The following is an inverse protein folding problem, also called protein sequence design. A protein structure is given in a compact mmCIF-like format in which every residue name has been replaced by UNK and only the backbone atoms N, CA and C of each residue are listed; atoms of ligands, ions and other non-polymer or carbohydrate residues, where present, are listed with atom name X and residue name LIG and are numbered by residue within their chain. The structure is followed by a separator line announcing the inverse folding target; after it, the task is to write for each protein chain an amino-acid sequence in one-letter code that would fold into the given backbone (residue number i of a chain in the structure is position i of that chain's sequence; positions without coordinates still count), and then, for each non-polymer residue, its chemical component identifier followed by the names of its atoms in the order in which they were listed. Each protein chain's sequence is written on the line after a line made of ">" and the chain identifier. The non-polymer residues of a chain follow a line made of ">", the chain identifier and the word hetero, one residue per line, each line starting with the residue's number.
data_IF_792279503726
#
_entry.id   IF_792279503726
#
_cell.length_a   1.000
_cell.length_b   1.000
_cell.length_c   1.000
_cell.angle_alpha   90.00
_cell.angle_beta   90.00
_cell.angle_gamma   90.00
#
_symmetry.space_group_name_H-M   'P 1'
#
loop_
_entity.id
_entity.type
_entity.pdbx_description
1 polymer ?
#
# COMPACT_ATOMS: atom_id res chain seq x y z
N UNK A 1 2.51 -36.01 35.60
CA UNK A 1 2.97 -34.95 36.07
C UNK A 1 2.93 -33.75 35.32
N UNK A 2 1.34 -32.74 34.86
CA UNK A 2 1.25 -32.03 33.92
C UNK A 2 1.39 -30.40 35.30
N UNK A 3 1.95 -29.65 34.69
CA UNK A 3 2.29 -28.30 35.29
C UNK A 3 1.28 -27.45 34.17
N UNK A 4 0.04 -27.47 33.97
CA UNK A 4 -0.50 -26.13 33.15
C UNK A 4 -0.59 -24.70 34.14
N UNK A 5 -0.34 -23.54 33.85
CA UNK A 5 0.09 -22.15 33.82
C UNK A 5 -0.89 -21.96 33.56
N UNK A 6 -1.90 -21.16 34.78
CA UNK A 6 -2.91 -20.28 34.45
C UNK A 6 -2.43 -19.04 34.92
N UNK A 7 -2.76 -17.49 34.04
CA UNK A 7 -2.55 -16.73 34.70
C UNK A 7 -4.06 -15.56 34.42
N UNK A 8 -4.75 -15.83 35.84
CA UNK A 8 -5.56 -14.74 36.54
C UNK A 8 -5.10 -13.31 35.97
N UNK A 9 -5.94 -12.81 35.39
CA UNK A 9 -6.21 -11.28 35.27
C UNK A 9 -6.78 -10.83 36.59
N UNK A 10 -6.30 -9.67 37.28
CA UNK A 10 -6.55 -9.04 38.23
C UNK A 10 -6.81 -6.98 38.45
N UNK A 11 -7.52 -6.78 38.34
CA UNK A 11 -7.63 -5.50 37.70
C UNK A 11 -7.30 -4.31 38.90
N UNK A 12 -6.37 -3.62 39.04
CA UNK A 12 -7.17 -2.05 39.59
C UNK A 12 -6.24 -0.86 39.47
N UNK A 13 -5.99 0.06 38.37
CA UNK A 13 -5.26 1.04 38.92
C UNK A 13 -6.42 2.27 39.61
N UNK A 14 -6.36 2.43 40.66
CA UNK A 14 -6.55 4.02 41.16
C UNK A 14 -5.90 5.04 40.47
N UNK A 15 -7.11 5.65 39.96
CA UNK A 15 -7.00 7.29 39.73
C UNK A 15 -7.16 7.77 40.60
N UNK A 16 -6.12 8.98 41.22
CA UNK A 16 -6.37 9.68 42.42
C UNK A 16 -5.68 11.16 42.10
N UNK A 17 -6.95 11.73 42.21
CA UNK A 17 -6.63 13.34 41.60
C UNK A 17 -5.36 14.38 42.17
N UNK A 18 -5.09 15.10 41.44
CA UNK A 18 -4.51 16.67 41.26
C UNK A 18 -3.52 16.67 42.74
N UNK A 19 -2.07 17.11 42.21
CA UNK A 19 -1.82 18.60 42.36
C UNK A 19 -1.08 19.65 41.27
N UNK A 20 -1.75 20.67 40.84
CA UNK A 20 -1.21 21.62 40.11
C UNK A 20 -0.02 21.67 40.00
N UNK A 21 1.02 21.48 38.98
CA UNK A 21 2.02 22.65 38.96
C UNK A 21 2.07 22.92 37.66
N UNK A 22 1.78 24.38 37.91
CA UNK A 22 1.72 24.95 37.07
C UNK A 22 3.40 25.20 36.38
N UNK A 23 3.27 24.58 35.49
CA UNK A 23 4.92 25.44 34.92
C UNK A 23 4.64 26.24 33.35
N UNK A 24 4.73 27.38 33.91
CA UNK A 24 4.70 28.57 32.53
C UNK A 24 6.79 28.60 32.09
N UNK A 25 6.92 28.35 31.31
CA UNK A 25 7.85 29.26 30.53
C UNK A 25 7.77 28.30 29.12
N UNK A 26 7.71 29.16 27.99
CA UNK A 26 8.33 29.96 26.43
C UNK A 26 7.91 28.84 25.11
N UNK A 27 7.10 29.74 24.21
CA UNK A 27 7.53 28.77 22.97
C UNK A 27 6.40 27.92 23.03
N UNK A 28 5.26 27.89 22.84
CA UNK A 28 4.21 27.94 21.71
C UNK A 28 4.03 26.00 21.19
N UNK A 29 4.55 25.30 21.46
CA UNK A 29 4.39 23.65 21.03
C UNK A 29 3.88 22.80 22.08
N UNK A 30 2.77 22.15 22.15
CA UNK A 30 2.63 21.58 22.90
C UNK A 30 3.10 20.29 23.02
N UNK A 31 4.04 19.65 23.65
CA UNK A 31 4.57 18.57 23.22
C UNK A 31 4.33 17.58 23.90
N UNK A 32 3.91 16.62 23.35
CA UNK A 32 3.03 16.04 24.43
C UNK A 32 3.94 15.17 25.47
N UNK A 33 3.83 15.04 26.63
CA UNK A 33 4.68 14.68 28.09
C UNK A 33 5.27 12.71 27.44
N UNK A 34 4.41 12.35 27.17
CA UNK A 34 4.86 10.96 26.62
C UNK A 34 6.11 10.83 25.82
N UNK A 35 6.14 11.89 24.70
CA UNK A 35 7.46 11.70 24.03
C UNK A 35 8.82 12.57 24.42
N UNK A 36 8.54 13.25 25.33
CA UNK A 36 9.49 13.68 26.38
C UNK A 36 9.97 12.39 27.50
N UNK A 37 9.29 12.01 28.04
CA UNK A 37 9.07 10.55 28.96
C UNK A 37 10.36 9.12 28.05
N UNK A 38 9.58 9.24 26.54
CA UNK A 38 10.25 8.14 25.87
C UNK A 38 11.56 8.73 25.58
N UNK A 39 12.42 9.77 25.47
CA UNK A 39 13.45 10.18 25.11
C UNK A 39 14.56 9.36 26.50
N UNK A 40 14.38 9.51 27.67
CA UNK A 40 15.02 8.81 28.42
C UNK A 40 15.38 7.67 28.74
N UNK A 41 14.46 6.58 28.71
CA UNK A 41 14.65 4.84 29.07
C UNK A 41 15.05 4.09 28.23
N UNK A 42 15.47 4.14 26.99
CA UNK A 42 16.38 2.98 26.29
C UNK A 42 17.73 3.08 26.88
N UNK A 43 18.06 2.59 27.69
CA UNK A 43 19.77 1.96 28.16
C UNK A 43 18.94 0.11 28.25
N UNK A 44 19.74 -0.43 27.11
CA UNK A 44 20.16 -1.72 26.95
C UNK A 44 21.31 -2.58 28.60
N UNK A 45 21.03 -3.40 28.90
CA UNK A 45 21.66 -4.12 30.06
C UNK A 45 23.04 -4.03 30.18
N UNK A 46 23.82 -3.25 28.85
CA UNK A 46 25.29 -2.84 28.65
C UNK A 46 25.68 -1.42 29.07
N UNK A 47 24.71 -0.78 29.15
CA UNK A 47 24.86 0.81 29.27
C UNK A 47 24.99 1.80 28.32
N UNK A 48 24.79 1.12 26.81
CA UNK A 48 24.95 1.88 25.88
C UNK A 48 23.17 2.05 25.34
N UNK A 49 23.52 3.64 25.20
CA UNK A 49 22.36 4.45 24.81
C UNK A 49 22.18 4.35 23.48
N UNK A 50 20.97 3.94 23.24
CA UNK A 50 20.24 3.64 21.69
C UNK A 50 19.82 4.75 21.03
N UNK A 51 20.27 6.17 20.54
CA UNK A 51 19.31 6.72 20.07
C UNK A 51 18.55 6.47 18.36
N UNK A 52 17.23 6.36 19.03
CA UNK A 52 16.53 5.93 17.86
C UNK A 52 16.88 7.19 17.03
N UNK A 53 17.49 6.97 15.87
CA UNK A 53 17.30 7.75 14.27
C UNK A 53 16.02 7.55 13.58
N UNK A 54 15.35 8.34 13.96
CA UNK A 54 13.89 8.39 12.66
C UNK A 54 14.31 8.88 11.53
N UNK A 55 14.46 7.50 10.76
CA UNK A 55 14.76 8.17 9.36
C UNK A 55 13.48 8.78 9.15
N UNK A 56 13.11 10.39 8.64
CA UNK A 56 12.24 10.68 8.30
C UNK A 56 11.58 10.06 6.88
N UNK A 57 10.19 9.71 7.24
CA UNK A 57 9.80 9.03 6.10
C UNK A 57 9.81 9.65 4.75
N UNK A 58 10.21 8.88 4.03
CA UNK A 58 10.54 9.55 2.45
C UNK A 58 9.53 9.88 1.95
N UNK A 59 9.24 11.33 1.71
CA UNK A 59 8.33 11.59 1.45
C UNK A 59 7.82 11.30 -0.06
N UNK A 60 6.89 10.03 0.06
CA UNK A 60 6.59 9.29 -1.23
C UNK A 60 5.83 10.67 -2.00
N UNK A 61 6.40 11.33 -3.27
CA UNK A 61 5.33 11.92 -3.54
C UNK A 61 4.18 11.64 -4.62
N UNK A 62 2.80 11.65 -3.53
CA UNK A 62 1.82 11.23 -4.38
C UNK A 62 1.30 11.69 -5.00
N UNK A 63 0.76 11.20 -6.40
CA UNK A 63 0.30 11.87 -7.98
C UNK A 63 -0.73 12.26 -7.48
N UNK A 64 -1.62 13.34 -8.19
CA UNK A 64 -3.16 13.25 -7.60
C UNK A 64 -4.33 12.56 -9.48
N UNK A 65 -5.06 12.15 -8.93
CA UNK A 65 -6.25 11.37 -10.22
C UNK A 65 -6.18 12.44 -11.64
N UNK A 66 -6.56 13.75 -10.71
CA UNK A 66 -6.32 14.62 -12.12
C UNK A 66 -4.86 14.44 -12.74
N UNK A 67 -3.93 14.80 -12.08
CA UNK A 67 -2.73 14.80 -12.79
C UNK A 67 -2.12 13.93 -13.51
N UNK A 68 -3.08 12.19 -13.39
CA UNK A 68 -2.50 11.53 -14.18
C UNK A 68 -3.74 11.37 -15.19
N UNK A 69 -4.84 12.44 -15.44
CA UNK A 69 -5.45 12.13 -16.66
C UNK A 69 -5.14 13.03 -17.44
N UNK A 70 -4.05 14.13 -17.17
CA UNK A 70 -3.16 14.97 -17.90
C UNK A 70 -1.81 14.07 -18.74
N UNK A 71 -1.77 13.31 -18.14
CA UNK A 71 -0.39 12.59 -18.39
C UNK A 71 -0.66 11.48 -19.09
N UNK A 72 -1.90 10.90 -19.38
CA UNK A 72 -2.26 9.96 -20.65
C UNK A 72 -2.49 10.54 -21.92
N UNK A 73 -2.02 10.04 -22.40
CA UNK A 73 -2.04 10.54 -23.66
C UNK A 73 -3.00 9.69 -24.45
N UNK A 74 -3.99 10.31 -25.44
CA UNK A 74 -4.93 9.52 -26.35
C UNK A 74 -4.35 8.43 -27.27
N UNK A 75 -4.68 6.85 -27.85
CA UNK A 75 -4.21 6.34 -29.06
C UNK A 75 -2.80 6.13 -28.64
N UNK A 76 -1.78 6.33 -27.54
CA UNK A 76 -0.90 5.04 -27.05
C UNK A 76 -0.88 4.57 -26.13
N UNK A 77 0.35 3.61 -26.62
CA UNK A 77 0.02 2.12 -25.92
C UNK A 77 0.39 1.81 -24.49
N UNK A 78 -0.39 1.90 -23.39
CA UNK A 78 0.44 1.71 -22.08
C UNK A 78 -0.34 0.01 -21.49
N UNK A 79 0.92 -0.50 -20.13
CA UNK A 79 0.50 -1.49 -19.67
C UNK A 79 0.23 -1.33 -18.38
N UNK A 80 -1.30 -1.67 -17.89
CA UNK A 80 -1.84 -1.13 -16.73
C UNK A 80 -1.46 -2.88 -16.29
N UNK A 81 -1.53 -2.66 -14.54
CA UNK A 81 -1.68 -3.52 -13.37
C UNK A 81 -2.11 -2.88 -12.21
N UNK A 82 -3.13 -3.53 -11.89
CA UNK A 82 -4.25 -3.16 -10.78
C UNK A 82 -4.59 -4.66 -10.16
N UNK A 83 -5.69 -4.54 -9.37
CA UNK A 83 -5.93 -5.41 -8.84
C UNK A 83 -7.43 -5.91 -9.59
N UNK A 84 -7.91 -6.69 -9.91
CA UNK A 84 -9.21 -7.30 -10.16
C UNK A 84 -10.21 -7.67 -8.82
N UNK A 85 -11.45 -6.59 -9.35
CA UNK A 85 -11.98 -6.52 -8.08
C UNK A 85 -13.09 -7.98 -7.81
N UNK A 86 -12.90 -8.60 -9.06
CA UNK A 86 -13.77 -10.25 -8.91
C UNK A 86 -12.99 -11.23 -8.34
N UNK A 87 -11.76 -11.38 -8.27
CA UNK A 87 -10.48 -12.25 -8.45
C UNK A 87 -9.36 -11.92 -7.12
N UNK A 88 -9.71 -10.37 -6.93
CA UNK A 88 -8.72 -9.98 -5.97
C UNK A 88 -7.25 -10.22 -6.35
N UNK A 89 -7.20 -10.78 -7.59
CA UNK A 89 -5.84 -10.85 -8.05
C UNK A 89 -5.27 -9.75 -8.54
N UNK A 90 -3.79 -9.60 -8.59
CA UNK A 90 -2.92 -8.59 -9.58
C UNK A 90 -3.47 -9.58 -10.82
N UNK A 91 -3.62 -8.14 -12.09
CA UNK A 91 -3.57 -8.46 -13.48
C UNK A 91 -2.90 -7.35 -14.15
N UNK A 92 -2.19 -7.56 -15.08
CA UNK A 92 -1.77 -6.84 -16.25
C UNK A 92 -2.20 -7.33 -17.48
N UNK A 93 -2.93 -5.45 -17.89
CA UNK A 93 -3.19 -5.52 -19.21
C UNK A 93 -2.25 -4.79 -20.39
N UNK A 94 -2.24 -5.43 -21.06
CA UNK A 94 -1.67 -4.57 -22.23
C UNK A 94 -2.87 -3.67 -23.22
N UNK A 95 -2.60 -2.24 -23.39
CA UNK A 95 -4.05 -1.84 -23.57
C UNK A 95 -3.48 -0.81 -24.80
N UNK A 96 -4.54 0.29 -25.42
CA UNK A 96 -4.12 0.88 -26.04
C UNK A 96 -5.35 2.11 -25.73
N UNK A 97 -4.81 3.53 -25.23
CA UNK A 97 -5.57 3.82 -24.64
C UNK A 97 -6.61 4.92 -25.68
N UNK A 98 -7.86 4.81 -25.23
CA UNK A 98 -9.12 5.57 -26.03
C UNK A 98 -9.70 7.34 -25.85
N UNK A 99 -10.26 6.88 -24.39
CA UNK A 99 -10.44 7.89 -23.79
C UNK A 99 -9.83 8.25 -22.56
N UNK A 100 -9.42 9.42 -21.81
CA UNK A 100 -9.25 9.44 -20.31
C UNK A 100 -9.95 10.62 -19.86
N UNK A 101 -10.43 10.72 -18.68
CA UNK A 101 -11.17 11.65 -17.95
C UNK A 101 -11.53 11.74 -16.56
N UNK A 102 -11.53 12.03 -15.84
CA UNK A 102 -12.04 12.31 -14.25
C UNK A 102 -13.43 12.82 -14.33
N UNK A 103 -14.30 12.15 -13.67
CA UNK A 103 -15.67 12.63 -13.02
C UNK A 103 -16.02 12.45 -11.47
N UNK A 104 -16.89 12.27 -11.10
CA UNK A 104 -17.70 12.18 -9.74
C UNK A 104 -18.00 10.15 -10.31
N UNK A 105 -17.54 9.52 -9.01
CA UNK A 105 -18.15 7.82 -9.18
C UNK A 105 -17.94 7.47 -7.82
N UNK A 106 -19.82 6.81 -7.63
CA UNK A 106 -20.19 6.29 -6.20
C UNK A 106 -19.67 7.94 -5.47
N UNK A 107 -19.19 7.49 -4.16
CA UNK A 107 -18.77 8.21 -3.18
C UNK A 107 -17.53 9.01 -3.11
N UNK A 108 -16.95 8.86 -4.65
CA UNK A 108 -15.71 9.80 -4.91
C UNK A 108 -16.35 11.25 -5.77
N UNK A 109 -15.78 12.17 -5.21
CA UNK A 109 -15.83 13.71 -6.29
C UNK A 109 -15.04 13.64 -7.69
N UNK A 110 -13.60 12.83 -7.15
CA UNK A 110 -12.65 12.62 -8.30
C UNK A 110 -12.60 11.03 -8.44
N UNK A 111 -13.18 10.78 -9.82
CA UNK A 111 -12.47 9.22 -10.58
C UNK A 111 -11.93 8.88 -11.75
N UNK A 112 -10.49 8.59 -11.57
CA UNK A 112 -10.06 8.24 -12.86
C UNK A 112 -11.11 7.11 -13.90
N UNK A 113 -11.63 7.65 -15.24
CA UNK A 113 -12.30 7.01 -16.10
C UNK A 113 -11.14 6.84 -17.30
N UNK A 114 -10.87 5.02 -17.35
CA UNK A 114 -10.16 5.41 -18.77
C UNK A 114 -10.95 3.75 -19.60
N UNK A 115 -11.12 4.69 -21.06
CA UNK A 115 -11.27 3.79 -21.91
C UNK A 115 -10.23 3.17 -22.76
N UNK A 116 -10.13 1.98 -23.05
CA UNK A 116 -8.89 1.48 -23.51
C UNK A 116 -9.85 0.21 -24.68
N UNK A 117 -8.87 -0.06 -25.39
CA UNK A 117 -8.54 -1.40 -26.32
C UNK A 117 -7.65 -2.24 -25.78
N UNK A 118 -8.09 -3.31 -25.21
CA UNK A 118 -6.71 -4.50 -25.16
C UNK A 118 -6.51 -5.10 -26.16
N UNK A 119 -4.79 -5.47 -26.16
CA UNK A 119 -4.31 -5.84 -27.01
C UNK A 119 -5.12 -7.22 -27.75
N UNK A 120 -5.21 -7.33 -28.97
CA UNK A 120 -5.56 -8.40 -29.56
C UNK A 120 -7.20 -8.67 -29.14
N UNK A 121 -7.95 -7.65 -28.30
CA UNK A 121 -9.00 -7.72 -28.56
C UNK A 121 -9.80 -6.24 -29.30
N UNK A 122 -10.96 -6.30 -29.86
CA UNK A 122 -11.79 -5.83 -30.82
C UNK A 122 -12.56 -4.43 -30.19
N UNK A 123 -12.73 -5.41 -28.85
CA UNK A 123 -14.19 -4.48 -27.97
C UNK A 123 -13.50 -3.54 -27.43
N UNK A 124 -13.78 -2.22 -27.48
CA UNK A 124 -13.63 -1.18 -25.87
C UNK A 124 -13.98 -1.65 -25.08
N UNK A 125 -13.08 -1.34 -23.98
CA UNK A 125 -13.08 -1.75 -22.23
C UNK A 125 -12.61 -0.66 -21.86
N UNK A 126 -14.17 -0.07 -20.46
CA UNK A 126 -14.07 0.75 -19.97
C UNK A 126 -13.79 0.44 -18.22
N UNK A 127 -13.02 0.95 -17.89
CA UNK A 127 -12.56 0.63 -16.46
C UNK A 127 -12.68 2.17 -15.32
N UNK A 128 -13.44 1.85 -14.45
CA UNK A 128 -12.97 3.09 -13.48
C UNK A 128 -12.39 3.01 -12.29
N UNK A 129 -11.06 3.79 -11.99
CA UNK A 129 -10.26 3.40 -11.23
C UNK A 129 -10.27 4.74 -9.67
N UNK A 130 -11.27 4.20 -8.86
CA UNK A 130 -11.68 5.15 -7.72
C UNK A 130 -10.43 5.39 -6.92
N UNK A 131 -10.18 6.44 -6.33
CA UNK A 131 -9.18 6.67 -5.19
C UNK A 131 -8.57 6.15 -4.50
N UNK A 132 -9.25 5.05 -3.81
CA UNK A 132 -8.98 4.09 -2.88
C UNK A 132 -8.36 2.60 -3.88
N UNK A 133 -7.79 2.69 -5.00
CA UNK A 133 -7.47 1.57 -5.82
C UNK A 133 -6.23 2.03 -6.37
N UNK A 134 -5.29 0.94 -5.36
CA UNK A 134 -3.82 1.31 -6.24
C UNK A 134 -3.56 0.58 -8.07
N UNK A 135 -2.62 1.39 -8.24
CA UNK A 135 -2.98 0.80 -9.61
C UNK A 135 -1.18 1.03 -10.20
N UNK A 136 -0.95 0.58 -10.92
CA UNK A 136 0.66 1.22 -11.95
C UNK A 136 0.50 0.88 -13.15
N UNK A 137 0.71 1.84 -14.49
CA UNK A 137 0.82 2.12 -15.61
C UNK A 137 2.59 2.59 -16.23
N UNK A 138 2.55 1.30 -17.31
CA UNK A 138 3.84 2.07 -17.89
C UNK A 138 3.37 2.32 -19.08
N UNK A 139 4.68 2.93 -20.06
CA UNK A 139 4.38 3.31 -21.89
C UNK A 139 4.88 2.41 -22.41
N UNK A 140 3.69 1.44 -23.35
CA UNK A 140 4.82 0.58 -24.15
C UNK A 140 3.81 -0.55 -23.97
N UNK A 141 4.03 -1.91 -24.43
CA UNK A 141 3.60 -3.28 -24.43
C UNK A 141 4.65 -3.57 -23.59
N UNK A 142 4.36 -4.17 -22.51
CA UNK A 142 5.64 -4.79 -21.22
C UNK A 142 4.87 -5.61 -20.79
N UNK A 143 5.65 -6.89 -20.76
CA UNK A 143 5.28 -8.37 -20.59
C UNK A 143 5.65 -8.33 -18.92
N UNK A 144 4.79 -8.23 -17.71
CA UNK A 144 4.83 -7.94 -16.38
C UNK A 144 4.24 -9.34 -16.13
N UNK A 145 5.10 -10.21 -15.58
CA UNK A 145 4.70 -11.04 -14.67
C UNK A 145 4.10 -11.15 -13.11
N UNK A 146 2.96 -11.36 -13.52
CA UNK A 146 1.45 -11.47 -12.87
C UNK A 146 1.49 -13.24 -11.68
N UNK A 147 2.39 -13.70 -12.61
CA UNK A 147 2.77 -15.07 -11.71
C UNK A 147 2.42 -15.42 -10.43
N UNK A 148 1.13 -15.27 -9.55
CA UNK A 148 1.08 -15.45 -8.28
C UNK A 148 1.84 -16.83 -7.74
N UNK A 149 2.24 -17.93 -8.20
CA UNK A 149 2.11 -18.99 -8.20
C UNK A 149 3.57 -19.55 -8.40
N UNK A 150 3.83 -20.57 -6.34
CA UNK A 150 5.42 -20.88 -6.65
C UNK A 150 5.54 -22.22 -7.49
N UNK A 151 6.33 -22.50 -7.92
CA UNK A 151 6.41 -24.05 -8.82
C UNK A 151 6.09 -24.82 -8.26
N UNK A 152 5.25 -25.95 -8.97
CA UNK A 152 4.47 -26.67 -8.50
C UNK A 152 5.14 -28.11 -7.61
N UNK A 153 4.73 -28.44 -6.39
CA UNK A 153 5.75 -29.49 -6.29
C UNK A 153 5.18 -30.89 -6.36
N UNK A 154 5.46 -32.01 -6.81
CA UNK A 154 4.43 -32.92 -6.70
C UNK A 154 5.01 -33.99 -5.80
N UNK A 155 4.30 -34.88 -4.82
CA UNK A 155 4.74 -35.82 -3.76
C UNK A 155 3.47 -36.39 -3.74
N UNK A 156 3.72 -37.94 -3.49
CA UNK A 156 3.00 -39.12 -3.87
C UNK A 156 1.89 -39.01 -4.32
N UNK A 157 2.11 -38.84 -5.74
CA UNK A 157 1.27 -38.40 -6.72
C UNK A 157 0.06 -37.38 -6.97
N UNK A 158 0.47 -36.58 -5.78
CA UNK A 158 -0.47 -35.18 -5.62
C UNK A 158 0.38 -34.24 -6.22
N UNK A 159 -0.06 -33.23 -6.80
CA UNK A 159 0.11 -32.09 -7.67
C UNK A 159 -0.44 -30.95 -6.55
N UNK A 160 0.70 -30.75 -5.39
CA UNK A 160 0.47 -29.09 -5.01
C UNK A 160 0.87 -27.89 -5.55
N UNK A 161 0.24 -27.08 -5.57
CA UNK A 161 0.04 -25.57 -6.04
C UNK A 161 0.31 -24.53 -4.71
N UNK A 162 1.29 -24.27 -4.28
CA UNK A 162 0.84 -22.99 -2.90
C UNK A 162 1.53 -21.74 -3.71
N UNK A 163 0.57 -20.69 -3.20
CA UNK A 163 0.70 -19.21 -3.76
C UNK A 163 2.02 -18.24 -3.18
N UNK A 164 2.59 -18.30 -4.12
CA UNK A 164 3.65 -16.77 -3.23
C UNK A 164 3.43 -15.82 -2.57
N UNK A 165 2.28 -15.29 -1.93
CA UNK A 165 1.93 -14.06 -1.22
C UNK A 165 0.87 -15.06 -0.30
N UNK A 166 0.62 -14.23 0.97
CA UNK A 166 -1.14 -13.66 1.14
C UNK A 166 -1.81 -13.35 0.32
N UNK A 167 -3.38 -13.22 0.88
CA UNK A 167 -4.18 -12.42 0.03
C UNK A 167 -4.11 -11.23 -0.13
N UNK A 168 -3.10 -10.71 1.51
CA UNK A 168 -2.92 -8.96 1.81
C UNK A 168 -1.66 -8.93 1.50
N UNK A 169 -1.06 -9.88 0.61
CA UNK A 169 0.87 -9.44 0.70
C UNK A 169 0.57 -7.89 -0.30
N UNK A 170 1.14 -7.04 0.38
CA UNK A 170 1.58 -6.02 -0.88
C UNK A 170 2.91 -6.01 -1.18
N UNK A 171 3.35 -6.90 -1.08
CA UNK A 171 5.10 -7.75 -1.69
C UNK A 171 4.87 -7.71 -3.33
N UNK A 172 3.52 -8.38 -3.20
CA UNK A 172 2.99 -8.78 -4.71
C UNK A 172 2.90 -7.59 -5.89
N UNK A 173 2.82 -6.11 -5.25
CA UNK A 173 2.69 -5.06 -6.18
C UNK A 173 4.21 -4.44 -6.57
N UNK A 174 4.89 -4.99 -5.02
CA UNK A 174 6.99 -5.02 -5.21
C UNK A 174 7.30 -5.70 -5.96
N UNK A 175 6.89 -7.20 -6.41
CA UNK A 175 7.59 -7.48 -6.92
C UNK A 175 6.92 -7.11 -8.84
N UNK A 176 5.98 -7.10 -8.82
CA UNK A 176 5.19 -6.36 -10.14
C UNK A 176 6.27 -5.25 -10.86
N UNK A 177 6.48 -4.74 -9.66
CA UNK A 177 7.26 -2.85 -9.94
C UNK A 177 9.18 -4.00 -10.51
N UNK A 178 9.32 -4.79 -10.07
CA UNK A 178 11.01 -5.60 -10.08
C UNK A 178 10.94 -6.29 -11.34
N UNK A 179 9.59 -6.88 -11.98
CA UNK A 179 9.61 -7.61 -12.94
C UNK A 179 9.76 -6.44 -14.14
N UNK A 180 9.73 -5.79 -13.99
CA UNK A 180 9.67 -5.21 -15.51
C UNK A 180 11.25 -4.01 -15.58
N UNK A 181 11.96 -4.25 -16.41
CA UNK A 181 13.13 -3.66 -16.60
C UNK A 181 12.94 -2.17 -16.82
N UNK A 182 11.63 -1.90 -17.09
CA UNK A 182 11.32 -0.37 -17.37
C UNK A 182 10.51 0.14 -15.95
N UNK A 183 11.27 1.79 -15.64
CA UNK A 183 10.42 2.41 -14.28
C UNK A 183 9.33 2.71 -14.92
N UNK A 184 8.01 2.44 -13.67
CA UNK A 184 6.61 2.77 -14.16
C UNK A 184 6.55 4.17 -14.73
N UNK A 185 5.81 4.53 -15.21
CA UNK A 185 5.15 6.15 -16.22
C UNK A 185 4.16 6.56 -14.91
N UNK A 186 3.30 5.54 -14.42
CA UNK A 186 2.26 6.41 -13.35
C UNK A 186 2.67 5.33 -12.15
N UNK A 187 2.80 5.88 -10.82
CA UNK A 187 2.51 4.74 -9.40
C UNK A 187 1.23 5.86 -8.79
N UNK A 188 -0.12 5.18 -9.01
CA UNK A 188 -1.07 5.56 -7.79
C UNK A 188 -1.35 4.22 -6.78
N UNK A 189 -1.02 5.00 -5.62
CA UNK A 189 -0.98 4.75 -4.29
C UNK A 189 -2.42 5.42 -3.91
N UNK A 190 -3.51 4.94 -2.85
CA UNK A 190 -4.56 5.76 -2.38
C UNK A 190 -3.47 6.55 -0.91
N UNK A 191 -3.94 7.22 -0.59
CA UNK A 191 -3.46 8.25 0.30
C UNK A 191 -4.29 7.53 1.66
N UNK A 192 -3.54 7.35 2.61
CA UNK A 192 -4.42 7.08 3.80
C UNK A 192 -4.77 5.58 4.21
N UNK A 193 -4.51 4.96 3.46
CA UNK A 193 -4.86 3.42 4.06
C UNK A 193 -3.67 3.61 5.62
N UNK A 194 -4.23 3.51 6.41
CA UNK A 194 -3.95 2.70 7.56
C UNK A 194 -4.87 1.57 7.87
N UNK A 195 -3.70 0.47 7.71
CA UNK A 195 -5.05 -0.42 7.83
C UNK A 195 -4.93 -1.00 9.25
#
# INVERSE_FOLDING_TARGET
>A
MGTQLSFAFNESLLITEQNDAETTVLDGNLIDPFVEANKKFFVDYTGVQLSLEFTKPREEKYINIKEISERLEVNQRYTLLFYDDLTGYLVATQLTMQKVFVASAAQYEEALYLTFRVKKQRRVTEVIFNPNKTFIIWEGYIDIDTNIWLKATKKDGIIRKMTKYGKDDECILNDGLKSAEKEPFIVYRPIGQIL
#
